data_IF_118638704961
#
_entry.id   IF_118638704961
#
_cell.length_a   1.000
_cell.length_b   1.000
_cell.length_c   1.000
_cell.angle_alpha   90.00
_cell.angle_beta   90.00
_cell.angle_gamma   90.00
#
_symmetry.space_group_name_H-M   'P 1'
#
loop_
_entity.id
_entity.type
_entity.pdbx_description
1 polymer ?
#
# COMPACT_ATOMS: atom_id res chain seq x y z
N UNK A 1 -9.74 26.24 -32.52
CA UNK A 1 -10.87 26.03 -33.94
C UNK A 1 -12.16 25.56 -33.55
N UNK A 2 -12.30 23.92 -32.49
CA UNK A 2 -13.54 23.87 -32.44
C UNK A 2 -14.21 25.26 -31.36
N UNK A 3 -15.68 25.22 -32.37
CA UNK A 3 -16.55 26.30 -30.80
C UNK A 3 -16.07 27.63 -31.57
N UNK A 4 -16.58 28.00 -32.47
CA UNK A 4 -17.74 29.17 -32.36
C UNK A 4 -19.02 29.09 -32.82
N UNK A 5 -19.70 27.93 -33.69
CA UNK A 5 -20.93 27.90 -34.56
C UNK A 5 -21.46 26.79 -33.70
N UNK A 6 -21.25 26.11 -32.42
CA UNK A 6 -21.76 25.05 -31.94
C UNK A 6 -22.69 25.24 -30.77
N UNK A 7 -23.83 24.38 -30.44
CA UNK A 7 -24.77 24.71 -29.52
C UNK A 7 -23.82 24.20 -27.93
N UNK A 8 -23.87 24.64 -27.05
CA UNK A 8 -23.37 24.33 -25.60
C UNK A 8 -23.35 22.76 -25.41
N UNK A 9 -24.60 22.26 -25.96
CA UNK A 9 -24.99 20.50 -25.44
C UNK A 9 -23.88 20.31 -26.73
N UNK A 10 -23.55 19.80 -27.68
CA UNK A 10 -22.73 19.53 -28.93
C UNK A 10 -21.00 19.62 -27.98
N UNK A 11 -20.83 21.11 -27.36
CA UNK A 11 -19.57 21.37 -27.02
C UNK A 11 -19.20 20.65 -25.48
N UNK A 12 -20.10 20.36 -24.72
CA UNK A 12 -20.25 19.61 -23.62
C UNK A 12 -19.70 18.26 -24.10
N UNK A 13 -20.51 17.63 -25.17
CA UNK A 13 -20.34 15.98 -25.17
C UNK A 13 -19.03 15.89 -25.69
N UNK A 14 -18.31 16.68 -26.93
CA UNK A 14 -17.22 16.61 -27.46
C UNK A 14 -16.01 17.23 -26.43
N UNK A 15 -16.06 17.63 -25.53
CA UNK A 15 -15.26 17.78 -24.50
C UNK A 15 -14.85 16.55 -23.63
N UNK A 16 -16.35 16.33 -23.07
CA UNK A 16 -16.03 14.54 -22.74
C UNK A 16 -15.81 13.48 -23.63
N UNK A 17 -15.90 13.45 -24.92
CA UNK A 17 -15.47 12.57 -25.78
C UNK A 17 -13.91 12.43 -26.08
N UNK A 18 -13.09 13.22 -25.58
CA UNK A 18 -11.55 14.08 -25.84
C UNK A 18 -11.52 13.45 -24.02
N UNK A 19 -11.99 14.06 -23.24
CA UNK A 19 -11.32 13.85 -21.93
C UNK A 19 -11.78 11.94 -21.54
N UNK A 20 -12.69 11.48 -21.80
CA UNK A 20 -12.54 10.09 -21.80
C UNK A 20 -11.43 9.52 -22.88
N UNK A 21 -11.49 9.96 -23.76
CA UNK A 21 -10.30 9.11 -24.88
C UNK A 21 -9.08 9.52 -24.27
N UNK A 22 -8.46 10.73 -23.85
CA UNK A 22 -7.36 10.67 -23.16
C UNK A 22 -7.07 9.83 -21.61
N UNK A 23 -8.05 9.68 -21.23
CA UNK A 23 -8.21 8.75 -19.79
C UNK A 23 -7.71 7.50 -20.69
N UNK A 24 -8.05 6.94 -21.40
CA UNK A 24 -7.91 5.45 -22.09
C UNK A 24 -6.84 5.31 -22.82
N UNK A 25 -6.00 6.52 -23.34
CA UNK A 25 -5.03 6.31 -24.01
C UNK A 25 -3.87 6.44 -22.90
N UNK A 26 -4.00 7.24 -22.13
CA UNK A 26 -2.93 7.27 -20.88
C UNK A 26 -2.70 5.70 -20.39
N UNK A 27 -4.13 5.54 -20.28
CA UNK A 27 -3.92 3.87 -19.75
C UNK A 27 -3.17 3.16 -20.18
N UNK A 28 -3.59 2.82 -22.09
CA UNK A 28 -2.99 1.89 -22.48
C UNK A 28 -1.45 2.29 -22.47
N UNK A 29 -0.64 3.65 -22.51
CA UNK A 29 0.17 3.94 -22.79
C UNK A 29 1.11 3.04 -21.50
N UNK A 30 0.28 3.54 -20.04
CA UNK A 30 1.00 2.86 -18.55
C UNK A 30 0.57 1.76 -18.67
N UNK A 31 0.32 0.76 -19.22
CA UNK A 31 -0.49 -0.49 -19.13
C UNK A 31 1.02 -0.62 -20.38
N UNK A 32 1.30 -0.72 -21.66
CA UNK A 32 2.29 -0.86 -22.32
C UNK A 32 3.47 -0.55 -21.72
N UNK A 33 4.13 -0.15 -20.64
CA UNK A 33 4.96 0.60 -20.02
C UNK A 33 5.28 -0.71 -18.93
N UNK A 34 4.09 -1.06 -18.32
CA UNK A 34 4.48 -2.11 -17.47
C UNK A 34 5.03 -3.50 -17.92
N UNK A 35 3.77 -3.89 -19.07
CA UNK A 35 4.16 -4.76 -19.77
C UNK A 35 5.35 -4.88 -20.49
N UNK A 36 5.78 -3.61 -20.94
CA UNK A 36 7.47 -4.15 -21.40
C UNK A 36 8.72 -4.00 -20.35
N UNK A 37 8.75 -3.46 -19.04
CA UNK A 37 9.05 -3.93 -17.94
C UNK A 37 8.89 -5.41 -17.54
N UNK A 38 7.90 -5.99 -17.37
CA UNK A 38 7.30 -7.22 -17.27
C UNK A 38 8.09 -8.65 -18.18
N UNK A 39 8.47 -7.75 -19.27
CA UNK A 39 9.04 -8.88 -20.29
C UNK A 39 10.76 -8.46 -20.64
N UNK A 40 11.04 -7.35 -19.98
CA UNK A 40 12.08 -6.94 -19.33
C UNK A 40 12.77 -8.19 -18.55
N UNK A 41 12.02 -8.28 -17.28
CA UNK A 41 12.21 -8.98 -16.68
C UNK A 41 12.20 -10.51 -16.65
N UNK A 42 11.41 -10.83 -17.61
CA UNK A 42 10.91 -12.45 -17.89
C UNK A 42 12.34 -13.26 -18.90
N UNK A 43 12.87 -11.77 -19.41
CA UNK A 43 14.14 -12.05 -20.28
C UNK A 43 15.22 -11.90 -19.89
N UNK A 44 15.49 -11.54 -18.37
CA UNK A 44 16.73 -11.32 -17.33
C UNK A 44 17.23 -12.70 -17.24
N UNK A 45 18.04 -12.90 -17.22
CA UNK A 45 18.65 -14.04 -16.98
C UNK A 45 19.08 -14.07 -15.56
N UNK A 46 20.91 -14.07 -15.38
CA UNK A 46 21.27 -13.68 -13.93
C UNK A 46 21.60 -12.04 -13.89
N UNK A 47 21.40 -11.26 -14.66
CA UNK A 47 21.52 -9.87 -14.58
C UNK A 47 20.50 -9.40 -14.22
N UNK A 48 20.54 -7.83 -13.19
CA UNK A 48 19.43 -7.11 -12.67
C UNK A 48 19.14 -6.63 -13.90
N UNK A 49 17.35 -6.47 -14.17
CA UNK A 49 16.92 -5.45 -14.87
C UNK A 49 17.36 -4.12 -15.21
N UNK A 50 18.00 -3.14 -16.02
CA UNK A 50 18.80 -2.12 -15.80
C UNK A 50 17.86 -1.14 -15.45
N UNK A 51 18.25 -0.11 -14.50
CA UNK A 51 17.31 1.26 -14.12
C UNK A 51 17.03 0.23 -12.82
N UNK A 52 16.58 -0.78 -12.91
CA UNK A 52 16.09 -1.51 -11.41
C UNK A 52 16.53 -1.21 -10.45
N UNK A 53 16.02 -1.83 -8.73
CA UNK A 53 16.66 -1.30 -7.71
C UNK A 53 17.65 -2.03 -7.60
N UNK A 54 17.45 -3.67 -7.96
CA UNK A 54 18.44 -4.71 -8.01
C UNK A 54 20.14 -4.06 -8.66
N UNK A 55 19.75 -3.43 -10.01
CA UNK A 55 20.65 -3.30 -10.68
C UNK A 55 21.63 -1.68 -10.11
N UNK A 56 21.06 -0.99 -9.31
CA UNK A 56 21.40 0.08 -8.54
C UNK A 56 22.52 -0.62 -6.92
N UNK A 57 21.81 -1.93 -6.75
CA UNK A 57 22.95 -2.51 -5.53
C UNK A 57 23.91 -2.88 -6.54
N UNK A 58 23.94 -4.07 -7.36
CA UNK A 58 24.52 -4.93 -8.19
C UNK A 58 25.89 -3.55 -8.72
N UNK A 59 25.47 -2.38 -9.08
CA UNK A 59 26.46 -1.01 -9.56
C UNK A 59 27.26 -0.09 -8.11
N UNK A 60 26.50 -1.08 -7.14
CA UNK A 60 27.68 -0.72 -6.27
C UNK A 60 28.38 -1.48 -5.38
N UNK A 61 27.80 -2.71 -5.98
CA UNK A 61 29.37 -3.73 -5.26
C UNK A 61 30.27 -3.66 -6.50
N UNK A 62 30.07 -3.08 -7.94
CA UNK A 62 30.76 -3.40 -9.03
C UNK A 62 31.99 -1.89 -8.84
N UNK A 63 31.26 -0.96 -8.42
CA UNK A 63 32.34 0.16 -7.44
C UNK A 63 33.22 -0.71 -6.61
N UNK A 64 33.12 -1.40 -6.56
CA UNK A 64 33.75 -2.10 -5.24
C UNK A 64 33.57 -2.00 -3.77
N UNK A 65 32.16 -1.18 -3.89
CA UNK A 65 31.80 -1.10 -2.15
C UNK A 65 31.60 -2.01 -0.98
N UNK A 66 32.22 -2.04 0.09
CA UNK A 66 32.17 -3.54 1.03
C UNK A 66 30.89 -3.14 1.59
N UNK A 67 30.16 -4.19 2.25
CA UNK A 67 28.80 -4.47 3.17
C UNK A 67 28.80 -3.78 4.17
N UNK A 68 29.78 -3.13 4.45
CA UNK A 68 29.75 -2.20 5.46
C UNK A 68 29.05 -1.26 5.17
N UNK A 69 29.64 -0.29 3.90
CA UNK A 69 29.93 0.92 3.51
C UNK A 69 28.60 0.79 3.03
N UNK A 70 28.02 0.37 2.16
CA UNK A 70 26.85 -0.32 2.00
C UNK A 70 25.31 -0.37 3.08
N UNK A 71 26.12 -0.73 4.22
CA UNK A 71 24.63 -1.05 5.39
C UNK A 71 24.80 0.97 5.66
N UNK A 72 26.15 0.94 5.87
CA UNK A 72 25.77 2.72 6.31
C UNK A 72 25.69 3.96 5.56
N UNK A 73 25.57 3.68 4.06
CA UNK A 73 24.59 3.85 3.32
C UNK A 73 22.89 3.82 3.60
N UNK A 74 22.43 2.57 3.70
CA UNK A 74 21.32 2.42 3.89
C UNK A 74 20.80 2.78 5.42
N UNK A 75 21.05 3.14 6.34
CA UNK A 75 21.42 3.44 7.67
C UNK A 75 20.87 5.46 7.55
N UNK A 76 21.57 5.79 6.43
CA UNK A 76 21.08 7.54 6.06
C UNK A 76 20.25 7.41 4.55
N UNK A 77 19.46 6.34 4.32
CA UNK A 77 19.23 7.03 3.47
C UNK A 77 17.40 7.04 3.35
N UNK A 78 17.06 8.26 3.17
CA UNK A 78 15.48 8.44 3.30
C UNK A 78 14.73 9.37 2.10
N UNK A 79 13.76 8.56 2.22
CA UNK A 79 12.86 8.93 0.81
C UNK A 79 11.57 9.77 1.17
N UNK A 80 11.06 11.07 1.27
CA UNK A 80 9.82 11.42 1.93
C UNK A 80 9.41 12.34 0.81
N UNK A 81 7.97 10.82 0.63
CA UNK A 81 6.60 12.07 -0.44
C UNK A 81 5.90 12.36 0.36
N UNK A 82 5.60 13.60 -0.09
CA UNK A 82 4.44 14.27 0.32
C UNK A 82 3.36 14.66 -0.70
N UNK A 83 2.35 14.42 -0.54
CA UNK A 83 0.77 14.43 -1.46
C UNK A 83 0.28 15.68 -1.28
N UNK A 84 0.39 16.50 -2.04
CA UNK A 84 -0.81 17.90 -2.01
C UNK A 84 -1.77 17.57 -2.71
N UNK A 85 -2.93 18.45 -2.45
CA UNK A 85 -4.23 18.18 -3.23
C UNK A 85 -4.32 18.84 -4.21
N UNK A 86 -4.76 18.27 -5.22
CA UNK A 86 -4.20 18.73 -6.51
C UNK A 86 -5.58 19.87 -6.91
N UNK A 87 -5.22 20.91 -7.27
CA UNK A 87 -5.91 21.74 -6.95
C UNK A 87 -6.90 22.48 -8.52
N UNK A 88 -6.90 21.75 -9.29
CA UNK A 88 -8.08 21.14 -10.16
C UNK A 88 -8.43 20.17 -10.76
N UNK A 89 -7.65 18.86 -10.53
CA UNK A 89 -8.11 17.56 -11.13
C UNK A 89 -8.18 16.33 -10.39
N UNK A 90 -8.96 16.66 -9.08
CA UNK A 90 -9.04 15.45 -8.23
C UNK A 90 -10.35 14.64 -9.14
N UNK A 91 -9.74 13.69 -9.72
CA UNK A 91 -10.54 12.62 -10.25
C UNK A 91 -11.65 11.74 -9.69
N UNK A 92 -12.73 12.08 -10.00
CA UNK A 92 -13.73 11.93 -8.79
C UNK A 92 -13.59 10.13 -8.87
N UNK A 93 -13.46 9.26 -7.42
CA UNK A 93 -13.76 8.03 -7.17
C UNK A 93 -14.01 7.17 -8.13
N UNK A 94 -15.36 7.64 -8.29
CA UNK A 94 -16.02 6.76 -9.90
C UNK A 94 -15.29 6.51 -10.66
N UNK A 95 -14.66 7.28 -11.28
CA UNK A 95 -14.16 7.52 -12.49
C UNK A 95 -12.55 6.74 -12.02
N UNK A 96 -11.81 7.01 -11.43
CA UNK A 96 -10.80 5.86 -10.54
C UNK A 96 -11.07 4.64 -10.86
N UNK A 97 -12.29 4.43 -9.74
CA UNK A 97 -12.32 2.54 -9.88
C UNK A 97 -12.79 2.10 -11.07
N UNK A 98 -13.06 2.61 -12.13
CA UNK A 98 -13.44 2.33 -13.60
C UNK A 98 -12.17 2.19 -14.31
N UNK A 99 -11.04 3.28 -14.23
CA UNK A 99 -10.25 2.84 -14.95
C UNK A 99 -9.34 2.05 -14.44
N UNK A 100 -9.60 1.54 -12.79
CA UNK A 100 -8.75 1.07 -12.39
C UNK A 100 -9.13 -0.54 -12.94
N UNK A 101 -10.59 -1.11 -12.82
CA UNK A 101 -11.52 -2.19 -13.68
C UNK A 101 -10.74 -2.49 -15.13
N UNK A 102 -10.95 -1.38 -15.70
CA UNK A 102 -10.05 -1.42 -17.39
C UNK A 102 -8.58 -2.21 -17.02
N UNK A 103 -8.28 -1.14 -16.37
CA UNK A 103 -6.45 -1.63 -16.03
C UNK A 103 -6.43 -3.13 -15.81
N UNK A 104 -7.00 -3.80 -14.79
CA UNK A 104 -7.00 -4.59 -14.17
C UNK A 104 -7.95 -5.68 -15.30
N UNK A 105 -8.42 -5.62 -15.98
CA UNK A 105 -9.12 -6.28 -16.97
C UNK A 105 -7.70 -6.43 -17.89
N UNK A 106 -7.40 -5.37 -18.50
CA UNK A 106 -5.71 -5.34 -19.26
C UNK A 106 -5.00 -6.18 -18.96
N UNK A 107 -4.32 -6.49 -17.98
CA UNK A 107 -3.70 -7.14 -17.18
C UNK A 107 -3.73 -8.62 -17.62
N UNK A 108 -5.56 -8.91 -16.85
CA UNK A 108 -5.82 -10.87 -16.99
C UNK A 108 -5.50 -11.30 -18.51
N UNK A 109 -5.36 -10.20 -19.41
CA UNK A 109 -5.85 -10.69 -20.73
C UNK A 109 -4.33 -10.83 -21.79
N UNK A 110 -3.67 -10.24 -20.70
CA UNK A 110 -1.65 -10.30 -21.11
C UNK A 110 -1.21 -11.14 -20.48
N UNK A 111 -1.74 -12.28 -20.32
CA UNK A 111 -1.02 -13.49 -20.06
C UNK A 111 -1.27 -14.62 -21.16
N UNK A 112 0.30 -15.50 -20.94
CA UNK A 112 0.58 -16.12 -22.12
C UNK A 112 -0.53 -17.23 -22.42
N UNK A 113 -1.59 -17.67 -20.93
CA UNK A 113 -2.20 -18.91 -21.10
C UNK A 113 -3.63 -18.80 -21.44
N UNK A 114 -3.96 -16.99 -22.05
CA UNK A 114 -5.69 -16.89 -22.07
C UNK A 114 -6.28 -17.46 -23.33
N UNK A 115 -7.43 -18.21 -22.98
CA UNK A 115 -7.90 -18.85 -23.64
C UNK A 115 -9.05 -17.75 -24.79
N UNK A 116 -9.54 -18.11 -26.10
CA UNK A 116 -10.52 -17.38 -26.50
C UNK A 116 -11.55 -17.17 -25.57
N UNK A 117 -12.48 -17.66 -25.36
CA UNK A 117 -13.30 -17.90 -24.12
C UNK A 117 -12.90 -16.46 -22.89
N UNK A 118 -12.09 -16.34 -22.32
CA UNK A 118 -11.65 -15.40 -21.65
C UNK A 118 -10.98 -14.22 -21.84
N UNK A 119 -10.62 -14.08 -23.35
CA UNK A 119 -10.64 -12.41 -24.27
C UNK A 119 -11.93 -12.48 -24.29
N UNK A 120 -13.33 -13.18 -24.79
CA UNK A 120 -14.36 -12.82 -25.18
C UNK A 120 -14.90 -11.89 -23.94
N UNK A 121 -15.00 -12.33 -23.11
CA UNK A 121 -15.28 -12.09 -21.33
C UNK A 121 -14.58 -10.61 -21.23
N UNK A 122 -13.11 -10.96 -21.58
CA UNK A 122 -12.54 -10.06 -21.46
C UNK A 122 -13.07 -8.23 -22.16
N UNK A 123 -13.49 -8.60 -23.41
CA UNK A 123 -14.00 -7.56 -24.41
C UNK A 123 -15.04 -7.32 -23.58
N UNK A 124 -16.11 -7.64 -23.17
CA UNK A 124 -17.58 -7.54 -22.74
C UNK A 124 -17.13 -6.75 -21.16
N UNK A 125 -16.50 -6.93 -20.88
CA UNK A 125 -16.02 -6.20 -19.22
C UNK A 125 -15.41 -5.05 -19.77
N UNK A 126 -14.47 -5.04 -20.46
CA UNK A 126 -13.60 -3.92 -21.37
C UNK A 126 -15.40 -2.54 -22.02
N UNK A 127 -15.86 -3.22 -22.72
CA UNK A 127 -16.92 -1.91 -22.87
C UNK A 127 -17.71 -2.11 -22.01
N UNK A 128 -17.99 -3.08 -20.91
CA UNK A 128 -18.90 -2.26 -19.63
C UNK A 128 -18.51 -1.22 -19.10
N UNK A 129 -17.06 -1.59 -18.83
CA UNK A 129 -16.70 -0.61 -17.59
C UNK A 129 -16.03 1.08 -18.59
N UNK A 130 -15.86 0.85 -20.45
CA UNK A 130 -16.13 2.06 -20.90
C UNK A 130 -17.31 2.68 -21.19
N UNK A 131 -18.15 1.91 -21.17
CA UNK A 131 -19.72 2.56 -21.58
C UNK A 131 -20.12 3.31 -19.72
N UNK A 132 -19.50 2.70 -18.77
CA UNK A 132 -19.87 2.78 -17.42
C UNK A 132 -18.82 4.50 -17.21
N UNK A 133 -17.95 4.46 -17.50
CA UNK A 133 -16.70 5.88 -17.12
C UNK A 133 -17.42 6.66 -18.74
N UNK A 134 -17.58 6.33 -19.64
CA UNK A 134 -18.54 7.23 -20.47
C UNK A 134 -20.07 7.72 -19.85
N UNK A 135 -20.88 7.27 -19.21
CA UNK A 135 -22.24 7.42 -18.64
C UNK A 135 -22.12 8.21 -17.42
N UNK A 136 -20.42 8.24 -16.60
CA UNK A 136 -20.28 8.88 -16.12
C UNK A 136 -19.67 10.29 -15.65
N UNK A 137 -20.52 11.67 -15.01
CA UNK A 137 -20.17 12.48 -15.23
C UNK A 137 -18.47 13.27 -14.00
N UNK A 138 -17.54 13.23 -14.79
CA UNK A 138 -16.44 13.62 -14.43
C UNK A 138 -16.72 14.94 -13.24
N UNK A 139 -17.15 15.97 -13.95
CA UNK A 139 -17.11 17.34 -13.43
C UNK A 139 -18.22 17.50 -12.38
N UNK A 140 -17.77 17.90 -10.78
CA UNK A 140 -18.38 17.93 -9.21
C UNK A 140 -19.45 19.26 -9.55
N UNK A 141 -20.74 18.51 -9.85
CA UNK A 141 -21.73 19.80 -9.28
C UNK A 141 -21.40 20.57 -8.03
N UNK A 142 -21.09 19.89 -7.18
CA UNK A 142 -20.36 20.37 -5.61
C UNK A 142 -19.00 20.43 -5.76
N UNK A 143 -18.69 21.61 -5.14
CA UNK A 143 -16.94 21.49 -4.56
C UNK A 143 -16.39 21.12 -3.77
N UNK A 144 -15.74 20.10 -3.67
CA UNK A 144 -14.98 19.07 -2.96
C UNK A 144 -14.79 19.79 -1.13
N UNK A 145 -15.50 19.26 0.17
CA UNK A 145 -14.78 19.89 1.33
C UNK A 145 -13.25 19.46 1.19
N UNK A 146 -12.74 20.04 2.03
CA UNK A 146 -11.50 20.22 2.78
C UNK A 146 -11.46 18.30 2.80
N UNK A 147 -12.19 17.66 3.88
CA UNK A 147 -12.03 16.36 4.38
C UNK A 147 -12.87 15.32 2.91
N UNK A 148 -13.23 15.82 1.95
CA UNK A 148 -13.55 14.69 0.58
C UNK A 148 -12.03 14.59 0.58
N UNK A 149 -11.64 15.37 -0.06
CA UNK A 149 -9.92 15.70 -0.45
C UNK A 149 -9.22 14.89 0.12
N UNK A 150 -9.41 15.15 1.94
CA UNK A 150 -8.38 13.97 2.39
C UNK A 150 -9.28 12.09 2.42
N UNK A 151 -9.84 12.40 2.24
CA UNK A 151 -10.94 10.94 1.62
C UNK A 151 -10.11 10.01 0.47
N UNK A 152 -10.24 11.18 -0.29
CA UNK A 152 -9.93 11.03 -1.92
C UNK A 152 -8.20 10.36 -2.16
N UNK A 153 -7.44 11.44 -1.22
CA UNK A 153 -6.38 10.89 -1.30
C UNK A 153 -5.81 9.69 -0.51
N UNK A 154 -6.50 9.62 0.89
CA UNK A 154 -6.48 8.00 1.81
C UNK A 154 -6.71 6.96 0.87
N UNK A 155 -7.63 7.24 0.08
CA UNK A 155 -8.27 6.25 -1.17
C UNK A 155 -7.64 5.81 -1.76
N UNK A 156 -6.74 6.77 -2.60
CA UNK A 156 -5.45 6.78 -3.39
C UNK A 156 -4.42 5.67 -2.63
N UNK A 157 -4.25 6.61 -1.33
CA UNK A 157 -3.22 5.53 -0.20
C UNK A 157 -3.29 4.12 -0.18
N UNK A 158 -4.50 3.77 0.61
CA UNK A 158 -4.38 1.97 0.80
C UNK A 158 -4.86 1.52 -0.47
N UNK A 159 -4.95 1.67 -1.51
CA UNK A 159 -4.93 0.86 -2.61
C UNK A 159 -3.40 1.05 -3.51
N UNK A 160 -2.87 1.22 -3.54
CA UNK A 160 -1.92 1.10 -4.18
C UNK A 160 -0.13 1.42 -3.49
N UNK A 161 -0.13 2.42 -2.90
CA UNK A 161 1.18 2.40 -2.15
C UNK A 161 1.55 1.56 -1.00
N UNK A 162 0.72 0.47 -0.47
CA UNK A 162 0.78 0.20 0.43
C UNK A 162 1.62 -1.44 -0.46
N UNK A 163 1.19 -1.70 -1.52
CA UNK A 163 1.84 -2.92 -2.24
C UNK A 163 3.19 -2.71 -2.88
N UNK A 164 2.77 -1.06 -3.42
CA UNK A 164 4.24 -0.59 -4.07
C UNK A 164 5.46 -0.49 -2.76
N UNK A 165 5.35 0.02 -1.55
CA UNK A 165 6.35 0.07 -0.66
C UNK A 165 6.87 -1.58 -0.43
N UNK A 166 6.32 -2.52 -0.09
CA UNK A 166 6.64 -3.66 0.37
C UNK A 166 7.23 -4.38 -0.55
N UNK A 167 6.40 -3.71 -2.36
CA UNK A 167 7.39 -4.81 -3.35
C UNK A 167 8.82 -3.69 -3.65
N UNK A 168 8.76 -2.94 -3.07
CA UNK A 168 10.18 -1.65 -3.56
C UNK A 168 11.13 -2.32 -2.30
N UNK A 169 10.21 -2.30 -0.67
CA UNK A 169 11.44 -3.13 0.15
C UNK A 169 11.99 -4.59 0.01
N UNK A 170 11.52 -5.77 -0.76
CA UNK A 170 11.47 -6.61 -1.11
C UNK A 170 12.40 -6.80 -2.05
N UNK A 171 12.09 -6.08 -3.47
CA UNK A 171 13.30 -5.84 -4.25
C UNK A 171 14.49 -5.38 -3.97
N UNK A 172 14.89 -4.50 -3.05
CA UNK A 172 15.91 -4.31 -2.24
C UNK A 172 16.36 -5.13 -1.74
N UNK A 173 15.66 -5.86 -0.60
CA UNK A 173 15.90 -7.13 0.21
C UNK A 173 16.68 -8.04 -1.00
N UNK A 174 15.97 -8.59 -2.07
CA UNK A 174 16.30 -9.39 -3.25
C UNK A 174 18.20 -9.18 -3.95
N UNK A 175 17.72 -8.13 -4.14
CA UNK A 175 19.37 -7.31 -5.01
C UNK A 175 20.08 -7.48 -4.05
N UNK A 176 20.07 -6.43 -2.53
CA UNK A 176 21.17 -6.67 -2.06
C UNK A 176 21.63 -8.28 -1.21
N UNK A 177 21.02 -9.23 -1.01
CA UNK A 177 21.23 -10.96 -1.24
C UNK A 177 21.98 -11.59 -2.07
N UNK A 178 21.40 -10.90 -3.24
CA UNK A 178 22.69 -11.67 -4.45
C UNK A 178 23.94 -10.54 -4.80
N UNK A 179 23.98 -9.78 -4.34
CA UNK A 179 24.85 -8.76 -4.34
C UNK A 179 25.89 -9.23 -3.77
N UNK A 180 25.28 -9.47 -2.11
CA UNK A 180 26.38 -9.62 -1.42
C UNK A 180 25.72 -11.09 -0.12
N UNK A 181 25.59 -12.45 -0.93
CA UNK A 181 25.66 -13.07 -0.16
C UNK A 181 25.34 -13.69 0.77
N UNK A 182 27.15 -13.47 1.52
CA UNK A 182 27.71 -13.54 2.71
C UNK A 182 27.29 -12.39 3.98
N UNK A 183 26.00 -11.55 3.89
CA UNK A 183 26.02 -10.51 4.53
C UNK A 183 24.42 -10.46 4.30
N UNK A 184 23.62 -9.98 5.66
CA UNK A 184 22.47 -9.65 6.12
C UNK A 184 22.47 -8.46 6.10
N UNK A 185 21.95 -7.56 5.45
CA UNK A 185 21.25 -6.43 5.49
C UNK A 185 20.61 -5.76 6.65
N UNK A 186 20.81 -4.56 7.48
CA UNK A 186 19.37 -4.42 7.96
C UNK A 186 19.01 -3.02 7.18
N UNK A 187 17.37 -3.19 7.06
CA UNK A 187 16.70 -2.24 5.99
C UNK A 187 16.14 -1.06 6.87
N UNK A 188 16.06 0.24 7.42
CA UNK A 188 15.89 0.85 8.13
C UNK A 188 14.69 1.73 7.14
N UNK A 189 13.67 1.99 7.88
CA UNK A 189 12.51 2.58 7.67
C UNK A 189 12.69 3.78 6.84
N UNK A 190 13.40 3.85 5.43
CA UNK A 190 13.86 4.83 4.59
C UNK A 190 12.47 5.69 3.56
N UNK A 191 11.49 4.72 3.19
CA UNK A 191 10.42 5.38 2.50
C UNK A 191 9.25 5.87 3.20
N UNK A 192 8.97 7.21 3.19
CA UNK A 192 8.28 7.82 4.19
C UNK A 192 7.29 8.77 3.37
N UNK A 193 5.94 8.67 4.18
CA UNK A 193 4.62 9.55 3.44
C UNK A 193 4.57 10.50 4.19
N UNK A 194 3.77 11.51 3.70
CA UNK A 194 3.50 12.69 4.20
C UNK A 194 2.08 13.73 3.58
N UNK A 195 1.20 14.38 4.21
CA UNK A 195 0.76 14.39 3.42
C UNK A 195 -0.28 16.06 3.60
N UNK A 196 0.23 17.23 2.80
CA UNK A 196 -0.34 18.48 3.14
C UNK A 196 -1.90 18.70 3.01
N UNK A 197 -2.70 17.26 2.46
CA UNK A 197 -4.11 17.52 2.50
C UNK A 197 -4.82 17.74 3.89
N UNK A 198 -5.87 18.71 4.21
CA UNK A 198 -6.22 18.74 5.35
C UNK A 198 -5.67 19.48 6.48
N UNK A 199 -4.41 19.35 6.04
CA UNK A 199 -3.27 20.58 6.91
C UNK A 199 -2.50 21.58 6.61
N UNK A 200 -2.36 21.66 5.15
CA UNK A 200 -1.74 23.00 4.62
C UNK A 200 -2.96 24.12 5.17
N UNK A 201 -2.56 25.34 5.82
CA UNK A 201 -3.43 26.35 5.87
C UNK A 201 -2.80 27.34 5.22
N UNK A 202 -1.66 27.22 4.09
CA UNK A 202 -1.50 28.37 3.74
C UNK A 202 -2.00 28.98 2.31
N UNK A 203 -2.70 30.01 2.58
CA UNK A 203 -3.74 30.97 2.18
C UNK A 203 -5.32 29.86 1.55
N UNK A 204 -5.79 28.94 2.68
CA UNK A 204 -6.83 28.29 2.51
C UNK A 204 -7.37 27.79 3.91
N UNK A 205 -8.55 29.40 4.18
CA UNK A 205 -9.42 29.47 5.11
C UNK A 205 -10.29 28.23 5.30
N UNK A 206 -10.30 27.29 4.45
CA UNK A 206 -11.17 26.09 5.08
C UNK A 206 -10.33 24.97 6.00
N UNK A 207 -9.23 24.75 5.80
CA UNK A 207 -8.31 24.51 6.71
C UNK A 207 -8.22 24.88 8.29
N UNK A 208 -9.28 24.67 8.93
CA UNK A 208 -9.00 25.08 10.39
C UNK A 208 -8.80 23.86 12.01
N UNK A 209 -8.38 24.19 12.72
CA UNK A 209 -8.18 23.37 14.05
C UNK A 209 -9.25 21.63 13.88
N UNK A 210 -10.48 21.62 13.67
CA UNK A 210 -11.44 20.64 13.54
C UNK A 210 -10.84 19.71 12.37
N UNK A 211 -10.72 20.31 11.05
CA UNK A 211 -10.66 19.89 9.89
C UNK A 211 -9.32 19.03 9.93
N UNK A 212 -8.31 20.12 10.72
CA UNK A 212 -7.12 19.14 10.93
C UNK A 212 -7.13 18.05 11.84
N UNK A 213 -7.39 18.28 12.84
CA UNK A 213 -8.28 16.95 14.05
C UNK A 213 -8.97 15.83 13.62
N UNK A 214 -9.94 16.17 12.49
CA UNK A 214 -10.89 15.34 11.61
C UNK A 214 -9.79 14.24 10.46
N UNK A 215 -9.11 15.26 9.82
CA UNK A 215 -7.89 14.57 8.82
C UNK A 215 -7.14 13.54 9.63
N UNK A 216 -6.60 13.77 10.86
CA UNK A 216 -5.73 12.94 12.08
C UNK A 216 -6.26 11.88 11.77
N UNK A 217 -7.83 12.06 12.65
CA UNK A 217 -8.61 10.67 13.25
C UNK A 217 -8.82 9.55 11.41
N UNK A 218 -8.68 10.47 10.48
CA UNK A 218 -8.87 9.38 9.38
C UNK A 218 -7.72 8.78 8.90
N UNK A 219 -6.60 9.78 9.05
CA UNK A 219 -5.47 8.96 8.60
C UNK A 219 -5.02 7.94 9.60
N UNK A 220 -5.38 7.96 11.34
CA UNK A 220 -5.37 6.82 12.09
C UNK A 220 -6.55 5.73 11.64
N UNK A 221 -7.45 5.71 11.50
CA UNK A 221 -8.72 5.16 11.30
C UNK A 221 -8.04 4.03 9.79
N UNK A 222 -7.66 4.98 9.24
CA UNK A 222 -7.01 3.91 7.93
C UNK A 222 -6.14 3.28 8.15
N UNK A 223 -5.12 3.48 8.90
CA UNK A 223 -3.44 2.72 9.30
C UNK A 223 -3.93 2.00 10.13
N UNK A 224 -5.20 1.57 11.09
CA UNK A 224 -5.69 0.65 12.07
C UNK A 224 -6.29 -0.33 11.23
N UNK A 225 -7.24 0.19 10.01
CA UNK A 225 -8.32 -0.95 8.88
C UNK A 225 -6.80 -1.65 8.14
N UNK A 226 -5.94 -1.09 7.51
CA UNK A 226 -5.05 -1.49 6.86
C UNK A 226 -4.20 -2.70 7.40
N UNK A 227 -3.83 -2.53 9.30
CA UNK A 227 -3.06 -3.37 10.05
C UNK A 227 -4.28 -4.15 10.55
N UNK A 228 -4.97 -3.85 10.59
CA UNK A 228 -6.69 -5.42 10.59
C UNK A 228 -6.66 -6.42 9.67
N UNK A 229 -6.86 -5.54 8.52
CA UNK A 229 -6.40 -6.66 6.98
C UNK A 229 -5.55 -7.64 6.75
N UNK A 230 -4.44 -6.63 7.76
CA UNK A 230 -3.29 -7.56 7.20
C UNK A 230 -2.77 -8.79 8.03
N UNK A 231 -3.52 -8.38 9.65
CA UNK A 231 -3.21 -9.10 10.35
C UNK A 231 -4.35 -10.80 9.94
N UNK A 232 -5.60 -10.37 9.67
CA UNK A 232 -6.75 -11.12 9.42
C UNK A 232 -5.95 -11.86 8.18
N UNK A 233 -5.60 -11.47 7.08
CA UNK A 233 -4.30 -12.44 6.13
C UNK A 233 -3.98 -12.94 6.56
N UNK A 234 -3.03 -12.45 7.31
CA UNK A 234 -2.17 -13.75 8.14
C UNK A 234 -2.64 -14.68 8.95
N UNK A 235 -3.76 -14.48 9.87
CA UNK A 235 -4.56 -15.35 10.83
C UNK A 235 -5.24 -16.42 10.10
N UNK A 236 -5.83 -15.79 8.69
CA UNK A 236 -6.35 -16.86 7.61
C UNK A 236 -5.46 -17.94 7.25
N UNK A 237 -4.43 -17.40 6.70
CA UNK A 237 -3.33 -17.72 5.84
C UNK A 237 -2.44 -19.10 6.71
N UNK A 238 -2.43 -18.49 8.25
CA UNK A 238 -1.45 -19.44 9.44
C UNK A 238 -2.65 -20.63 9.76
N UNK A 239 -2.69 -21.92 9.60
CA UNK A 239 -3.36 -23.06 9.50
C UNK A 239 -2.61 -23.74 10.26
N UNK A 240 -1.25 -23.71 10.41
CA UNK A 240 -0.31 -24.69 11.12
C UNK A 240 -1.05 -25.39 12.21
N UNK A 241 -0.73 -26.94 12.49
CA UNK A 241 -1.57 -27.47 13.20
C UNK A 241 -0.16 -27.52 14.56
N UNK A 242 -0.20 -27.51 15.53
CA UNK A 242 -0.01 -28.05 17.09
C UNK A 242 0.91 -29.17 16.60
N UNK A 243 0.29 -30.13 15.72
CA UNK A 243 1.20 -31.68 15.72
C UNK A 243 2.20 -31.47 14.97
N UNK A 244 2.61 -30.45 14.10
CA UNK A 244 3.64 -30.22 13.24
C UNK A 244 4.63 -28.76 13.95
N UNK A 245 3.93 -27.69 14.56
CA UNK A 245 4.46 -26.81 15.19
C UNK A 245 3.44 -26.15 16.56
N UNK A 246 4.49 -25.66 17.02
CA UNK A 246 3.84 -25.63 18.39
C UNK A 246 4.35 -24.42 19.49
N UNK A 247 5.91 -24.01 18.74
CA UNK A 247 6.59 -23.03 19.14
C UNK A 247 5.91 -21.64 20.08
N UNK A 248 4.67 -21.45 19.96
CA UNK A 248 3.50 -20.45 19.86
C UNK A 248 3.20 -20.80 21.39
N UNK A 249 2.88 -21.42 21.97
CA UNK A 249 2.33 -22.03 23.28
C UNK A 249 2.51 -21.36 24.10
N UNK A 250 3.90 -20.62 24.94
CA UNK A 250 4.71 -19.48 25.48
C UNK A 250 3.03 -18.45 25.50
N UNK A 251 2.71 -17.47 24.00
CA UNK A 251 2.20 -16.42 23.44
C UNK A 251 0.90 -17.14 23.64
N UNK A 252 0.19 -17.97 23.45
CA UNK A 252 -1.04 -18.46 24.08
C UNK A 252 -1.33 -18.54 25.42
N UNK A 253 -0.61 -18.61 26.26
CA UNK A 253 -0.49 -18.88 28.02
C UNK A 253 -1.16 -17.20 28.11
N UNK A 254 0.10 -15.95 27.72
CA UNK A 254 -0.25 -14.91 28.10
C UNK A 254 -1.57 -13.86 27.82
N UNK A 255 -2.14 -15.05 26.46
CA UNK A 255 -3.01 -14.35 25.74
C UNK A 255 -4.48 -14.86 27.12
N UNK A 256 -4.18 -16.13 27.25
CA UNK A 256 -5.11 -16.88 27.99
C UNK A 256 -5.48 -15.61 29.44
N UNK A 257 -4.31 -15.68 30.32
CA UNK A 257 -4.68 -14.85 31.07
C UNK A 257 -4.95 -13.62 30.90
N UNK A 258 -4.41 -13.17 29.92
CA UNK A 258 -5.21 -11.55 29.24
C UNK A 258 -6.64 -11.26 28.80
N UNK A 259 -6.76 -12.03 28.27
CA UNK A 259 -7.66 -12.36 27.54
C UNK A 259 -8.60 -13.60 27.10
N UNK A 260 -9.26 -14.66 28.96
CA UNK A 260 -9.90 -15.44 28.69
C UNK A 260 -10.92 -16.12 27.88
N UNK A 261 -12.04 -15.28 27.67
CA UNK A 261 -13.08 -15.32 26.95
C UNK A 261 -12.77 -15.16 25.23
N UNK A 262 -12.33 -14.40 24.47
CA UNK A 262 -11.87 -13.96 23.17
C UNK A 262 -11.14 -15.62 22.84
N UNK A 263 -9.70 -15.76 24.00
CA UNK A 263 -9.23 -16.58 23.61
C UNK A 263 -9.90 -17.86 23.37
N UNK A 264 -10.69 -18.72 24.27
CA UNK A 264 -11.75 -19.69 24.70
C UNK A 264 -12.16 -19.58 23.17
N UNK A 265 -12.90 -18.78 22.90
CA UNK A 265 -14.06 -18.88 21.18
C UNK A 265 -12.88 -19.46 20.01
N UNK A 266 -11.60 -18.06 20.15
CA UNK A 266 -10.57 -18.96 18.96
C UNK A 266 -10.05 -20.17 18.96
N UNK A 267 -10.14 -20.83 20.24
CA UNK A 267 -9.48 -22.06 20.87
C UNK A 267 -10.86 -23.29 19.97
N UNK A 268 -11.92 -22.99 20.44
CA UNK A 268 -13.11 -24.02 19.95
C UNK A 268 -13.47 -23.67 18.51
N UNK A 269 -13.11 -22.35 17.89
CA UNK A 269 -13.81 -22.14 16.26
C UNK A 269 -12.17 -22.71 15.53
N UNK A 270 -10.95 -22.97 16.23
CA UNK A 270 -9.94 -22.98 15.14
C UNK A 270 -8.95 -24.09 16.09
N UNK A 271 -9.55 -25.46 16.67
CA UNK A 271 -9.07 -26.39 17.40
C UNK A 271 -7.40 -26.70 16.34
N UNK A 272 -6.26 -27.17 17.02
CA UNK A 272 -5.30 -27.18 16.75
C UNK A 272 -4.38 -26.20 15.73
N UNK A 273 -5.11 -25.34 16.08
CA UNK A 273 -4.21 -24.00 14.67
C UNK A 273 -3.72 -22.89 15.64
N UNK A 274 -3.08 -23.13 16.66
CA UNK A 274 -2.51 -22.32 17.76
C UNK A 274 -1.87 -20.64 17.07
N UNK A 275 -1.55 -21.02 15.99
CA UNK A 275 -0.95 -19.74 15.14
C UNK A 275 -2.09 -18.83 14.76
N UNK A 276 -3.28 -19.65 13.89
CA UNK A 276 -4.74 -19.01 13.70
C UNK A 276 -5.15 -18.11 15.11
N UNK A 277 -5.20 -18.83 16.00
CA UNK A 277 -5.97 -18.77 17.32
C UNK A 277 -4.78 -17.11 17.75
N UNK A 278 -3.74 -17.28 17.87
CA UNK A 278 -2.49 -16.26 18.20
C UNK A 278 -2.84 -14.97 17.07
N UNK A 279 -2.95 -14.93 16.10
CA UNK A 279 -3.77 -13.72 15.46
C UNK A 279 -4.95 -13.32 15.06
N UNK A 280 -5.52 -14.28 15.72
CA UNK A 280 -7.33 -14.21 15.88
C UNK A 280 -7.27 -13.03 17.42
N UNK A 281 -6.53 -13.73 18.28
CA UNK A 281 -6.41 -12.67 19.36
C UNK A 281 -5.91 -11.11 19.26
N UNK A 282 -5.05 -11.41 18.12
CA UNK A 282 -4.46 -9.91 18.30
C UNK A 282 -5.66 -9.24 17.32
N UNK A 283 -6.10 -9.72 16.42
CA UNK A 283 -7.66 -8.83 15.74
C UNK A 283 -8.64 -8.59 16.89
N UNK A 284 -8.82 -9.33 17.53
CA UNK A 284 -9.87 -9.61 18.55
C UNK A 284 -10.15 -8.07 19.04
N UNK A 285 -7.93 -7.46 19.23
CA UNK A 285 -8.12 -6.28 20.13
C UNK A 285 -7.75 -5.43 19.87
N UNK A 286 -7.48 -5.58 18.64
CA UNK A 286 -6.90 -3.99 17.79
C UNK A 286 -7.32 -3.03 17.56
N UNK A 287 -8.61 -3.33 17.75
CA UNK A 287 -9.50 -1.83 18.39
C UNK A 287 -9.69 -1.60 19.89
N UNK A 288 -9.25 -1.95 20.77
CA UNK A 288 -9.56 -1.54 22.05
C UNK A 288 -7.95 -1.06 22.29
N UNK A 289 -8.40 0.11 22.09
CA UNK A 289 -6.90 1.72 22.74
C UNK A 289 -6.95 1.37 24.66
N UNK A 290 -7.42 0.25 25.42
CA UNK A 290 -7.15 -0.03 26.63
C UNK A 290 -6.79 -1.81 26.71
N UNK A 291 -6.10 -1.95 25.25
CA UNK A 291 -5.56 -3.04 25.16
C UNK A 291 -4.61 -2.61 24.38
N UNK A 292 -4.03 -2.04 23.15
CA UNK A 292 -3.42 -1.62 22.79
C UNK A 292 -3.40 0.01 22.76
N UNK A 293 -2.25 0.13 23.26
CA UNK A 293 -2.57 1.78 23.70
C UNK A 293 -1.77 2.28 22.07
N UNK A 294 -0.25 1.95 21.34
CA UNK A 294 -0.01 2.11 20.84
C UNK A 294 0.11 0.41 19.85
N UNK A 295 0.82 0.95 18.80
CA UNK A 295 1.50 -0.60 17.90
C UNK A 295 2.65 -0.70 17.78
N UNK A 296 3.70 -0.15 19.02
CA UNK A 296 4.85 -0.84 19.41
C UNK A 296 3.84 -1.73 20.24
N UNK A 297 2.84 -1.55 21.04
CA UNK A 297 2.07 -3.01 21.84
C UNK A 297 2.06 -4.13 20.69
N UNK A 298 0.84 -3.78 19.50
CA UNK A 298 0.82 -5.21 18.27
C UNK A 298 2.19 -5.12 17.62
N UNK A 299 3.00 -4.25 17.81
CA UNK A 299 4.47 -4.68 16.55
C UNK A 299 4.90 -6.14 17.48
N UNK A 300 5.23 -5.71 19.35
CA UNK A 300 5.89 -6.66 19.96
C UNK A 300 4.84 -7.98 19.57
N UNK A 301 3.96 -8.05 20.04
CA UNK A 301 3.08 -9.11 19.74
C UNK A 301 3.05 -10.22 18.73
N UNK A 302 3.02 -9.09 17.71
CA UNK A 302 3.39 -9.78 16.22
C UNK A 302 4.81 -10.14 16.12
N UNK A 303 5.69 -9.60 16.56
CA UNK A 303 7.18 -9.90 16.64
C UNK A 303 7.52 -11.56 17.61
N UNK A 304 6.87 -11.62 18.50
CA UNK A 304 6.82 -12.78 19.41
C UNK A 304 6.22 -13.67 18.73
N UNK A 305 4.76 -13.59 17.49
CA UNK A 305 4.87 -14.71 17.04
C UNK A 305 5.83 -15.00 15.52
N UNK A 306 6.25 -13.66 14.79
CA UNK A 306 7.31 -13.93 13.83
C UNK A 306 8.46 -14.75 14.33
N UNK A 307 8.83 -14.43 15.83
CA UNK A 307 10.38 -15.11 16.42
C UNK A 307 9.77 -16.28 16.49
N UNK A 308 8.49 -16.91 17.29
CA UNK A 308 8.31 -18.30 16.88
C UNK A 308 8.48 -19.23 16.22
N UNK A 309 8.07 -18.12 15.14
CA UNK A 309 8.00 -18.83 13.11
C UNK A 309 9.59 -19.52 12.84
N UNK A 310 10.41 -18.31 13.34
CA UNK A 310 11.92 -18.27 12.94
C UNK A 310 12.42 -19.15 13.67
N UNK A 311 12.23 -19.58 14.72
CA UNK A 311 13.15 -20.67 15.45
C UNK A 311 11.96 -22.35 15.47
N UNK A 312 11.38 -22.33 14.26
CA UNK A 312 10.73 -23.50 14.18
C UNK A 312 10.83 -23.90 12.49
N UNK A 313 10.24 -25.03 11.91
CA UNK A 313 10.58 -25.42 10.66
C UNK A 313 9.99 -24.57 9.76
N UNK A 314 9.38 -23.26 9.99
CA UNK A 314 8.70 -22.50 9.47
C UNK A 314 8.77 -20.83 9.24
N UNK A 315 10.55 -21.10 8.85
CA UNK A 315 11.28 -20.18 8.64
C UNK A 315 11.15 -18.72 7.66
N UNK A 316 10.89 -19.47 6.44
CA UNK A 316 10.07 -18.79 5.77
C UNK A 316 8.74 -17.91 5.73
N UNK A 317 7.91 -18.40 6.23
CA UNK A 317 6.48 -18.04 6.86
C UNK A 317 6.90 -16.88 7.38
N UNK A 318 7.87 -16.73 8.30
CA UNK A 318 8.17 -15.91 9.05
C UNK A 318 9.29 -14.73 8.05
N UNK A 319 9.95 -14.79 7.39
CA UNK A 319 10.25 -14.05 6.72
C UNK A 319 9.13 -13.33 5.52
N UNK A 320 8.43 -14.36 5.07
CA UNK A 320 7.72 -13.98 3.60
C UNK A 320 6.36 -13.23 4.04
N UNK A 321 5.67 -13.89 4.93
CA UNK A 321 4.33 -13.47 5.29
C UNK A 321 4.69 -12.30 6.26
N UNK A 322 5.22 -12.51 7.32
CA UNK A 322 5.43 -10.82 8.07
C UNK A 322 6.00 -9.99 7.62
N UNK A 323 6.72 -9.44 6.57
CA UNK A 323 6.98 -8.69 5.91
C UNK A 323 6.39 -7.56 5.68
N UNK A 324 5.16 -7.24 5.03
CA UNK A 324 4.18 -6.63 4.98
C UNK A 324 3.69 -6.07 5.75
N UNK A 325 3.50 -6.62 7.42
CA UNK A 325 3.16 -6.06 9.10
C UNK A 325 4.38 -5.49 9.53
N UNK A 326 5.67 -6.04 9.35
CA UNK A 326 7.17 -5.63 9.81
C UNK A 326 7.15 -3.77 9.32
N UNK A 327 6.54 -3.82 7.64
CA UNK A 327 6.88 -2.82 6.87
C UNK A 327 5.69 -1.83 7.46
N UNK A 328 4.21 -1.98 8.16
CA UNK A 328 3.71 -1.29 8.45
C UNK A 328 3.99 -0.46 9.74
N UNK A 329 4.05 -1.34 10.56
CA UNK A 329 4.36 -1.05 12.15
C UNK A 329 5.30 -0.11 12.17
N UNK A 330 6.41 -0.41 12.06
CA UNK A 330 7.50 0.04 11.96
C UNK A 330 7.24 1.87 11.16
N UNK A 331 6.28 2.00 10.63
CA UNK A 331 6.16 3.33 9.85
C UNK A 331 5.07 4.15 10.06
N UNK A 332 3.84 3.29 9.88
CA UNK A 332 2.61 3.88 10.10
C UNK A 332 2.12 4.13 11.44
N UNK A 333 2.04 3.68 12.40
CA UNK A 333 2.17 3.66 14.04
C UNK A 333 2.71 5.05 14.77
N UNK A 334 4.29 4.61 14.14
CA UNK A 334 5.16 5.92 15.42
C UNK A 334 5.17 6.96 14.69
N UNK A 335 4.72 7.29 13.13
CA UNK A 335 4.60 8.28 13.06
C UNK A 335 3.49 8.87 12.17
N UNK A 336 2.48 8.86 12.26
CA UNK A 336 1.27 9.40 11.04
C UNK A 336 1.74 10.75 10.05
N UNK A 337 2.25 10.42 9.26
CA UNK A 337 2.75 10.65 7.41
C UNK A 337 2.96 12.63 8.48
N UNK A 338 4.82 12.19 8.10
CA UNK A 338 5.00 13.68 8.91
C UNK A 338 4.93 14.70 8.44
N UNK A 339 3.98 15.78 9.19
CA UNK A 339 3.40 16.82 8.88
C UNK A 339 4.69 18.07 8.91
N UNK A 340 4.60 18.31 7.73
CA UNK A 340 5.32 19.52 7.03
C UNK A 340 4.10 21.07 7.62
N UNK A 341 4.46 21.65 8.62
CA UNK A 341 3.82 22.91 8.67
C UNK A 341 4.47 24.06 7.68
N UNK A 342 4.03 24.58 6.73
CA UNK A 342 4.66 25.74 5.97
C UNK A 342 4.01 26.98 6.44
N UNK A 343 4.54 27.27 7.65
CA UNK A 343 4.11 28.35 8.32
C UNK A 343 4.75 29.75 7.07
N UNK A 344 4.56 30.13 6.20
CA UNK A 344 5.38 31.99 5.71
C UNK A 344 5.45 32.02 6.92
N UNK A 345 7.13 32.47 7.08
CA UNK A 345 8.15 33.73 7.68
C UNK A 345 7.37 34.53 6.83
N UNK A 346 6.30 35.62 7.07
CA UNK A 346 6.58 36.97 6.54
C UNK A 346 7.32 37.46 7.52
N UNK A 347 8.02 38.05 6.96
CA UNK A 347 9.09 39.08 7.52
C UNK A 347 8.33 40.26 8.48
N UNK A 348 8.74 40.32 9.85
CA UNK A 348 8.58 41.82 10.38
C UNK A 348 10.02 42.52 9.67
N UNK A 349 9.70 43.57 8.80
CA UNK A 349 9.63 44.74 8.51
C UNK A 349 8.95 45.11 9.43
#
# INVERSE_FOLDING_TARGET
HISDDADTETNLLTLKAFTTYFHLVNLAEEHHRVRVLRARDRAADIDPVADSIADAVFTLRDHGLTPQEVQALLDQLSVDFVFTAHPTESKRRSVLEKLRAISATLQRVDSEDVSPRDLDEAYVELQTQITLLWLTDEVRVKKPTVIDEVRNGLWFFSGTLFNAVTETYRSLEEGLASAYPDHVFRLPPFLKFGSWIGGDRDGNPFVNNAVTSATLALHRELARENLENAVMRLMWEMSLSVRYESQIESFLNDQRERFPYSLRQLEEDHPDQPYRQALGAIVAHLNDDRIYANGDEVLHDLKRIEDSLARSKATLLAEERFASCRWMLRRFWKRLPIWKRRRRCWSRC
#
